data_IF_514757428590
#
_entry.id   IF_514757428590
#
_cell.length_a   1.000
_cell.length_b   1.000
_cell.length_c   1.000
_cell.angle_alpha   90.00
_cell.angle_beta   90.00
_cell.angle_gamma   90.00
#
_symmetry.space_group_name_H-M   'P 1'
#
loop_
_entity.id
_entity.type
_entity.pdbx_description
1 polymer ?
#
# COMPACT_ATOMS: atom_id res chain seq x y z
N UNK A 1 -36.78 14.55 23.29
CA UNK A 1 -37.90 15.00 22.72
C UNK A 1 -38.79 14.82 23.60
N UNK A 2 -40.22 15.83 23.11
CA UNK A 2 -41.40 15.41 23.60
C UNK A 2 -42.14 14.36 23.38
N UNK A 3 -42.67 13.30 24.07
CA UNK A 3 -43.51 12.70 23.91
C UNK A 3 -44.44 11.95 23.07
N UNK A 4 -44.85 13.03 22.39
CA UNK A 4 -46.43 13.50 21.14
C UNK A 4 -45.69 13.57 19.84
N UNK A 5 -44.11 13.61 19.74
CA UNK A 5 -43.00 13.48 18.73
C UNK A 5 -42.54 12.49 18.95
N UNK A 6 -42.36 11.50 19.44
CA UNK A 6 -42.09 10.20 19.74
C UNK A 6 -42.79 8.85 19.10
N UNK A 7 -42.77 8.03 18.10
CA UNK A 7 -43.43 6.54 18.04
C UNK A 7 -43.25 5.88 19.34
N UNK A 8 -44.55 5.12 19.39
CA UNK A 8 -44.87 4.90 20.76
C UNK A 8 -44.71 3.18 20.81
N UNK A 9 -43.72 2.63 19.53
CA UNK A 9 -43.15 1.18 19.23
C UNK A 9 -41.68 1.40 19.64
N UNK A 10 -40.91 1.99 19.19
CA UNK A 10 -39.49 2.61 19.14
C UNK A 10 -39.24 3.38 20.45
N UNK A 11 -40.07 4.47 20.89
CA UNK A 11 -40.08 5.25 21.53
C UNK A 11 -38.91 6.65 21.01
N UNK A 12 -38.38 6.37 19.48
CA UNK A 12 -37.43 7.68 19.32
C UNK A 12 -38.16 8.77 18.27
N UNK A 13 -38.08 10.15 17.71
CA UNK A 13 -38.36 10.68 17.23
C UNK A 13 -39.07 10.52 16.41
N UNK A 14 -40.52 10.89 15.64
CA UNK A 14 -40.97 9.96 14.76
C UNK A 14 -39.77 10.05 13.29
N UNK A 15 -40.04 9.14 12.63
CA UNK A 15 -39.38 9.02 10.67
C UNK A 15 -40.61 8.72 10.37
N UNK A 16 -40.53 9.74 9.34
CA UNK A 16 -41.67 9.45 7.88
C UNK A 16 -42.81 8.82 9.13
N UNK A 17 -43.69 9.37 9.88
CA UNK A 17 -44.66 9.24 10.65
C UNK A 17 -45.87 8.94 9.97
N UNK A 18 -46.79 7.70 10.53
CA UNK A 18 -48.37 7.39 9.74
C UNK A 18 -49.11 7.85 11.22
N UNK A 19 -50.45 8.42 10.91
CA UNK A 19 -51.30 8.62 11.60
C UNK A 19 -52.56 7.34 11.60
N UNK A 20 -53.18 6.54 12.45
CA UNK A 20 -53.59 5.89 12.45
C UNK A 20 -55.19 6.62 12.38
N UNK A 21 -56.58 5.70 11.99
CA UNK A 21 -58.10 6.39 12.33
C UNK A 21 -57.94 6.96 13.61
N UNK A 22 -57.80 5.88 14.77
CA UNK A 22 -57.87 6.46 16.14
C UNK A 22 -56.91 6.97 16.65
N UNK A 23 -55.78 8.27 15.44
CA UNK A 23 -55.42 8.83 16.03
C UNK A 23 -54.44 9.01 16.38
N UNK A 24 -53.67 7.92 17.11
CA UNK A 24 -52.29 7.41 16.93
C UNK A 24 -51.53 7.01 15.99
N UNK A 25 -50.16 7.98 16.26
CA UNK A 25 -49.08 8.50 15.57
C UNK A 25 -47.76 7.15 15.89
N UNK A 26 -47.32 6.83 14.74
CA UNK A 26 -46.41 5.72 14.63
C UNK A 26 -45.00 6.32 13.22
N UNK A 27 -44.35 5.57 13.44
CA UNK A 27 -43.32 4.91 12.38
C UNK A 27 -43.85 4.44 10.94
N UNK A 28 -43.83 4.62 10.29
CA UNK A 28 -44.41 3.58 8.88
C UNK A 28 -43.66 2.37 8.98
N UNK A 29 -42.58 2.56 9.32
CA UNK A 29 -41.86 1.22 9.01
C UNK A 29 -42.22 0.59 10.11
N UNK A 30 -42.16 0.62 11.24
CA UNK A 30 -42.34 0.12 12.47
C UNK A 30 -43.71 -0.62 12.43
N UNK A 31 -44.83 -0.18 11.87
CA UNK A 31 -46.38 -0.25 11.68
C UNK A 31 -46.18 -1.19 10.86
N UNK A 32 -45.22 -1.10 9.82
CA UNK A 32 -45.14 -2.32 8.93
C UNK A 32 -44.38 -3.38 9.31
N UNK A 33 -43.97 -3.54 9.84
CA UNK A 33 -43.14 -4.48 10.51
C UNK A 33 -44.14 -5.50 11.10
N UNK A 34 -44.79 -4.59 12.22
CA UNK A 34 -46.15 -4.89 12.77
C UNK A 34 -47.11 -5.80 12.50
N UNK A 35 -47.53 -5.05 10.93
CA UNK A 35 -48.19 -5.72 10.11
C UNK A 35 -47.92 -7.11 9.49
N UNK A 36 -46.81 -7.31 9.22
CA UNK A 36 -45.87 -8.23 8.97
C UNK A 36 -46.22 -9.52 9.55
N UNK A 37 -45.49 -9.34 10.88
CA UNK A 37 -45.60 -10.29 11.97
C UNK A 37 -46.71 -10.74 12.02
N UNK A 38 -47.73 -9.83 11.99
CA UNK A 38 -49.26 -10.16 12.94
C UNK A 38 -49.88 -11.57 11.58
N UNK A 39 -49.42 -11.40 9.98
CA UNK A 39 -49.83 -12.33 9.34
C UNK A 39 -49.36 -13.84 9.89
N UNK A 40 -48.77 -14.34 10.08
CA UNK A 40 -48.07 -15.62 10.48
C UNK A 40 -48.41 -16.00 11.91
N UNK A 41 -49.54 -15.98 12.81
CA UNK A 41 -50.12 -15.97 13.86
C UNK A 41 -52.11 -15.94 13.27
N UNK A 42 -52.27 -17.21 13.11
CA UNK A 42 -53.82 -16.93 12.87
C UNK A 42 -54.73 -16.40 13.57
N UNK A 43 -55.82 -16.02 13.46
CA UNK A 43 -56.36 -14.82 14.57
C UNK A 43 -56.12 -14.04 15.36
N UNK A 44 -55.29 -13.11 14.82
CA UNK A 44 -55.28 -11.70 15.77
C UNK A 44 -55.23 -10.20 14.37
N UNK A 45 -56.94 -10.00 14.88
CA UNK A 45 -57.13 -8.52 14.07
C UNK A 45 -56.06 -7.62 14.03
N UNK A 46 -55.28 -7.27 13.14
CA UNK A 46 -54.24 -5.93 13.55
C UNK A 46 -55.13 -4.68 14.19
N UNK A 47 -54.76 -4.66 15.42
CA UNK A 47 -54.67 -3.64 16.10
C UNK A 47 -53.82 -2.76 16.47
N UNK A 48 -54.41 -1.26 16.73
CA UNK A 48 -53.57 -0.62 17.16
C UNK A 48 -52.52 -0.71 18.60
N UNK A 49 -51.39 -0.54 18.33
CA UNK A 49 -50.63 -1.00 19.66
C UNK A 49 -50.76 -0.21 20.94
N UNK A 50 -51.04 0.77 20.94
CA UNK A 50 -52.43 1.97 22.23
C UNK A 50 -53.46 1.43 22.72
N UNK A 51 -54.20 1.78 21.69
CA UNK A 51 -55.37 1.92 21.78
C UNK A 51 -56.62 0.44 21.57
N UNK A 52 -55.97 -0.52 20.93
CA UNK A 52 -56.79 -1.53 19.98
C UNK A 52 -57.46 -1.40 19.01
N UNK A 53 -57.51 -0.69 18.53
CA UNK A 53 -58.22 0.08 17.59
C UNK A 53 -58.27 -1.05 16.54
N UNK A 54 -59.27 -1.62 15.83
CA UNK A 54 -58.92 -2.03 14.36
C UNK A 54 -57.98 -1.49 13.40
N UNK A 55 -57.53 -2.13 12.78
CA UNK A 55 -56.48 -1.21 12.11
C UNK A 55 -56.69 -1.65 10.66
N UNK A 56 -56.79 -0.83 9.75
CA UNK A 56 -57.60 -0.63 7.93
C UNK A 56 -56.34 -1.82 7.20
N UNK A 57 -57.56 -2.49 6.49
CA UNK A 57 -57.10 -3.37 5.63
C UNK A 57 -55.29 -2.65 5.02
N UNK A 58 -55.78 -1.65 4.60
CA UNK A 58 -54.11 -0.49 3.88
C UNK A 58 -53.53 0.65 4.99
N UNK A 59 -52.63 0.21 5.12
CA UNK A 59 -52.11 1.75 6.00
C UNK A 59 -52.26 2.87 5.16
N UNK A 60 -52.52 3.99 6.36
CA UNK A 60 -52.07 5.00 5.86
C UNK A 60 -50.82 5.62 5.30
N UNK A 61 -51.33 6.73 4.41
CA UNK A 61 -49.47 6.88 3.65
C UNK A 61 -48.79 7.82 5.05
N UNK A 62 -47.55 8.05 4.61
CA UNK A 62 -47.04 9.23 5.89
C UNK A 62 -47.30 10.61 5.71
N UNK A 63 -47.98 10.94 6.84
CA UNK A 63 -48.19 12.28 7.50
C UNK A 63 -47.05 13.33 7.14
N UNK A 64 -47.38 14.00 5.56
CA UNK A 64 -46.34 15.21 5.79
C UNK A 64 -46.03 16.30 6.39
N UNK A 65 -47.40 16.84 6.69
CA UNK A 65 -47.15 17.74 8.15
C UNK A 65 -46.60 17.61 9.20
N UNK A 66 -46.88 16.56 10.01
CA UNK A 66 -46.16 15.72 11.24
C UNK A 66 -44.31 15.36 11.04
N UNK A 67 -44.49 15.21 9.73
CA UNK A 67 -43.01 15.01 9.37
C UNK A 67 -42.08 16.35 9.46
N UNK A 68 -42.86 17.06 8.72
CA UNK A 68 -41.51 18.75 8.68
C UNK A 68 -41.99 19.06 9.84
N UNK A 69 -42.76 19.07 10.86
CA UNK A 69 -43.12 19.60 12.29
C UNK A 69 -41.49 19.07 12.87
N UNK A 70 -41.84 17.83 13.38
CA UNK A 70 -40.74 16.76 13.51
C UNK A 70 -39.19 17.29 12.77
N UNK A 71 -39.37 17.54 11.24
CA UNK A 71 -37.64 17.79 11.04
C UNK A 71 -37.43 19.29 11.57
N UNK A 72 -38.70 20.04 11.64
CA UNK A 72 -38.20 21.35 12.21
C UNK A 72 -37.94 22.10 13.64
N UNK A 73 -38.32 20.87 14.42
CA UNK A 73 -38.76 20.60 15.82
C UNK A 73 -37.53 20.27 16.66
N UNK A 74 -36.95 19.06 16.05
CA UNK A 74 -35.77 17.97 16.16
C UNK A 74 -35.34 17.71 15.29
N UNK A 75 -34.45 18.39 14.66
CA UNK A 75 -34.15 18.21 13.44
C UNK A 75 -32.33 17.25 13.76
N UNK A 76 -31.38 17.34 14.68
CA UNK A 76 -30.46 16.54 14.91
C UNK A 76 -30.71 15.42 15.30
N UNK A 77 -32.02 15.25 16.54
CA UNK A 77 -32.97 13.78 16.48
C UNK A 77 -33.00 13.40 14.91
N UNK A 78 -34.13 14.07 14.38
CA UNK A 78 -34.30 13.07 13.09
C UNK A 78 -33.31 12.90 11.60
N UNK A 79 -32.21 13.75 11.76
CA UNK A 79 -31.41 13.31 11.12
C UNK A 79 -30.21 12.16 11.50
N UNK A 80 -29.97 12.19 12.79
CA UNK A 80 -29.52 11.19 13.22
C UNK A 80 -30.01 9.57 13.01
N UNK A 81 -31.10 9.66 13.48
CA UNK A 81 -32.00 8.34 13.58
C UNK A 81 -32.21 8.28 11.97
N UNK A 82 -32.51 9.38 11.51
CA UNK A 82 -32.63 9.02 9.37
C UNK A 82 -31.07 8.15 8.99
N UNK A 83 -30.18 8.36 9.55
CA UNK A 83 -28.89 7.97 9.03
C UNK A 83 -28.50 6.65 9.65
N UNK A 84 -29.05 6.13 11.27
CA UNK A 84 -28.94 4.73 11.68
C UNK A 84 -30.11 3.85 10.89
N UNK A 85 -31.30 4.44 10.41
CA UNK A 85 -32.60 3.91 9.54
C UNK A 85 -31.72 3.23 8.54
N UNK A 86 -30.89 4.24 7.60
CA UNK A 86 -30.20 3.68 6.47
C UNK A 86 -28.98 2.65 6.46
N UNK A 87 -27.94 2.99 7.74
CA UNK A 87 -27.27 1.66 7.86
C UNK A 87 -27.60 0.23 8.54
N UNK A 88 -29.19 0.62 9.14
CA UNK A 88 -29.56 -1.11 9.39
C UNK A 88 -29.97 -1.01 8.28
N UNK A 89 -30.58 -0.71 7.05
CA UNK A 89 -31.49 -0.95 6.17
C UNK A 89 -29.93 -1.70 5.36
N UNK A 90 -29.01 -1.26 4.86
CA UNK A 90 -27.66 -1.66 4.61
C UNK A 90 -26.87 -2.89 4.80
N UNK A 91 -27.00 -2.72 6.14
CA UNK A 91 -26.68 -3.92 6.91
C UNK A 91 -27.45 -5.17 6.83
N UNK A 92 -28.87 -5.00 6.50
CA UNK A 92 -29.67 -5.79 6.57
C UNK A 92 -30.09 -6.62 5.29
N UNK A 93 -29.70 -5.77 4.20
CA UNK A 93 -29.64 -5.82 2.74
C UNK A 93 -28.26 -6.65 2.72
N UNK A 94 -26.95 -6.34 3.32
CA UNK A 94 -25.84 -7.32 3.35
C UNK A 94 -26.05 -8.70 4.00
N UNK A 95 -26.86 -8.69 4.89
CA UNK A 95 -26.85 -10.02 5.78
C UNK A 95 -27.77 -10.49 4.64
N UNK A 96 -28.83 -10.42 4.03
CA UNK A 96 -29.51 -11.42 3.20
C UNK A 96 -28.88 -11.79 2.09
N UNK A 97 -27.67 -10.71 1.40
CA UNK A 97 -26.87 -11.30 0.22
C UNK A 97 -25.92 -12.49 0.76
N UNK A 98 -25.72 -12.34 1.88
CA UNK A 98 -24.57 -13.07 2.73
C UNK A 98 -25.31 -14.86 2.86
N UNK A 99 -26.79 -14.34 3.48
CA UNK A 99 -27.63 -15.46 3.56
C UNK A 99 -28.03 -16.57 2.44
N UNK A 100 -27.85 -15.47 1.49
CA UNK A 100 -28.17 -16.29 -0.04
C UNK A 100 -27.25 -17.15 -0.55
N UNK A 101 -26.12 -16.61 -0.52
CA UNK A 101 -24.84 -17.26 -0.88
C UNK A 101 -23.43 -17.15 -0.09
N UNK A 102 -23.49 -18.09 1.02
CA UNK A 102 -22.29 -18.01 2.38
C UNK A 102 -21.38 -18.20 1.17
N UNK A 103 -21.16 -18.85 0.38
CA UNK A 103 -19.49 -19.33 0.00
C UNK A 103 -19.27 -18.92 -1.49
N UNK A 104 -20.37 -17.90 -2.01
CA UNK A 104 -19.61 -16.54 -2.86
C UNK A 104 -18.91 -15.48 -2.53
N UNK A 105 -19.18 -14.97 -1.40
CA UNK A 105 -18.83 -13.85 -1.01
C UNK A 105 -17.85 -14.17 -0.49
N UNK A 106 -17.60 -15.16 0.66
CA UNK A 106 -16.28 -15.98 1.21
C UNK A 106 -15.19 -16.31 0.39
N UNK A 107 -15.24 -16.72 -0.67
CA UNK A 107 -14.39 -17.53 -1.44
C UNK A 107 -14.17 -15.98 -1.93
N UNK A 108 -15.18 -15.35 -3.00
CA UNK A 108 -15.16 -14.01 -3.65
C UNK A 108 -13.68 -12.57 -2.38
N UNK A 109 -14.39 -12.78 -1.61
CA UNK A 109 -13.59 -12.01 -0.28
C UNK A 109 -11.96 -12.12 0.29
N UNK A 110 -11.80 -14.16 -0.01
CA UNK A 110 -11.00 -14.34 0.33
C UNK A 110 -9.86 -14.02 -0.96
N UNK A 111 -10.52 -14.55 -1.47
CA UNK A 111 -9.80 -14.87 -2.88
C UNK A 111 -9.49 -13.12 -3.40
N UNK A 112 -10.15 -12.13 -3.68
CA UNK A 112 -9.78 -10.73 -3.49
C UNK A 112 -8.97 -10.42 -1.96
N UNK A 113 -9.44 -11.06 -1.06
CA UNK A 113 -7.77 -10.40 0.10
C UNK A 113 -6.57 -11.03 -0.19
N UNK A 114 -6.67 -12.35 -0.51
CA UNK A 114 -5.28 -12.86 -0.75
C UNK A 114 -5.04 -12.29 -1.96
N UNK A 115 -5.53 -12.03 -3.30
CA UNK A 115 -4.75 -11.48 -4.28
C UNK A 115 -4.51 -10.50 -4.05
N UNK A 116 -5.27 -9.39 -3.16
CA UNK A 116 -4.78 -7.99 -2.85
C UNK A 116 -3.21 -8.44 -1.48
N UNK A 117 -2.97 -9.21 -1.07
CA UNK A 117 -1.98 -9.48 0.07
C UNK A 117 -0.88 -10.17 -0.91
N UNK A 118 -0.78 -10.74 -1.27
CA UNK A 118 0.27 -11.38 -2.07
C UNK A 118 0.64 -10.70 -3.42
N UNK A 119 0.00 -10.26 -4.00
CA UNK A 119 0.29 -9.76 -5.18
C UNK A 119 1.28 -8.26 -4.76
N UNK A 120 0.38 -7.36 -3.52
CA UNK A 120 1.11 -6.36 -2.81
C UNK A 120 3.00 -7.11 -2.54
N UNK A 121 2.60 -8.37 -1.70
CA UNK A 121 3.84 -8.68 -1.52
C UNK A 121 4.85 -9.47 -2.44
N UNK A 122 4.24 -9.81 -3.61
CA UNK A 122 5.22 -10.61 -4.51
C UNK A 122 5.69 -9.44 -5.36
N UNK A 123 5.06 -8.31 -5.61
CA UNK A 123 5.49 -7.15 -5.99
C UNK A 123 6.34 -6.39 -5.55
N UNK A 124 6.31 -6.36 -4.13
CA UNK A 124 7.20 -5.61 -3.18
C UNK A 124 8.46 -6.46 -3.15
N UNK A 125 8.52 -7.77 -3.41
CA UNK A 125 9.80 -8.94 -3.05
C UNK A 125 10.28 -8.78 -4.47
N UNK A 126 9.42 -8.92 -5.54
CA UNK A 126 10.38 -8.76 -7.10
C UNK A 126 11.07 -7.36 -7.56
N UNK A 127 10.19 -6.05 -7.19
CA UNK A 127 10.68 -4.90 -6.97
C UNK A 127 11.70 -4.89 -6.14
N UNK A 128 11.87 -5.45 -5.41
CA UNK A 128 13.26 -4.98 -4.12
C UNK A 128 14.08 -6.44 -4.68
N UNK A 129 13.95 -7.05 -5.30
CA UNK A 129 14.68 -7.94 -5.82
C UNK A 129 15.39 -7.39 -7.16
N UNK A 130 14.97 -6.64 -7.50
CA UNK A 130 15.69 -5.87 -9.12
C UNK A 130 16.23 -5.22 -8.40
N UNK A 131 15.99 -4.42 -7.72
CA UNK A 131 16.47 -2.99 -7.27
C UNK A 131 18.18 -3.35 -6.33
N UNK A 132 17.94 -4.25 -5.99
CA UNK A 132 19.07 -4.95 -5.07
C UNK A 132 19.73 -5.49 -5.74
N UNK A 133 19.19 -6.34 -7.16
CA UNK A 133 20.51 -7.06 -8.01
C UNK A 133 21.14 -5.91 -9.21
N UNK A 134 20.18 -4.83 -9.39
CA UNK A 134 20.57 -3.36 -10.18
C UNK A 134 21.52 -2.55 -9.21
N UNK A 135 21.52 -2.16 -7.99
CA UNK A 135 22.10 -1.95 -7.21
C UNK A 135 23.33 -1.97 -6.86
N UNK A 136 23.82 -3.56 -6.98
CA UNK A 136 24.84 -4.49 -6.67
C UNK A 136 24.99 -4.39 -7.83
N UNK A 137 24.96 -4.77 -8.85
CA UNK A 137 25.63 -4.54 -10.40
C UNK A 137 26.33 -3.60 -10.71
N UNK A 138 25.26 -1.82 -10.01
CA UNK A 138 26.01 -0.80 -10.52
C UNK A 138 26.91 -0.80 -9.80
N UNK A 139 27.31 -0.96 -8.76
CA UNK A 139 28.31 -0.99 -7.65
C UNK A 139 29.87 -1.86 -7.88
N UNK A 140 29.44 -2.97 -8.58
CA UNK A 140 30.49 -3.96 -9.55
C UNK A 140 30.90 -2.91 -10.26
N UNK A 141 29.98 -2.20 -11.25
CA UNK A 141 30.74 -1.54 -12.98
C UNK A 141 31.16 -0.80 -12.34
N UNK A 142 30.81 0.22 -11.24
CA UNK A 142 31.83 1.45 -10.62
C UNK A 142 32.85 1.37 -9.76
N UNK A 143 32.96 -0.48 -9.52
CA UNK A 143 34.39 -0.44 -8.97
C UNK A 143 35.02 -0.86 -9.95
N UNK A 144 34.92 -1.87 -11.08
CA UNK A 144 35.50 -2.15 -12.24
C UNK A 144 36.05 -0.95 -13.04
N UNK A 145 35.15 0.22 -13.08
CA UNK A 145 35.02 1.65 -13.98
C UNK A 145 36.18 2.00 -13.27
N UNK A 146 36.40 2.04 -11.61
CA UNK A 146 36.75 2.82 -11.00
C UNK A 146 38.48 2.51 -11.29
N UNK A 147 38.39 1.35 -11.24
CA UNK A 147 40.19 0.07 -11.25
C UNK A 147 40.55 -0.12 -12.68
N UNK A 148 39.79 0.42 -13.59
CA UNK A 148 39.79 0.90 -15.25
C UNK A 148 40.60 1.60 -15.20
N UNK A 149 40.00 2.82 -15.06
CA UNK A 149 40.28 3.91 -15.28
C UNK A 149 41.34 4.68 -14.27
N UNK A 150 41.96 3.96 -13.06
CA UNK A 150 42.48 4.53 -12.08
C UNK A 150 44.09 3.66 -13.18
N UNK A 151 43.83 2.02 -13.68
CA UNK A 151 44.70 1.56 -14.43
C UNK A 151 45.60 2.02 -15.60
N UNK A 152 44.31 2.70 -16.54
CA UNK A 152 44.18 3.49 -17.38
C UNK A 152 45.43 4.75 -17.17
N UNK A 153 44.67 5.90 -16.03
CA UNK A 153 45.51 6.80 -15.75
C UNK A 153 46.90 6.49 -15.75
N UNK A 154 47.43 5.44 -14.73
CA UNK A 154 48.54 4.97 -14.68
C UNK A 154 49.38 4.61 -15.49
N UNK A 155 48.78 3.78 -16.56
CA UNK A 155 49.40 3.56 -17.77
C UNK A 155 49.67 4.92 -18.85
N UNK A 156 48.77 5.59 -19.03
CA UNK A 156 49.13 7.23 -19.28
C UNK A 156 50.40 7.80 -19.14
N UNK A 157 50.27 7.87 -17.70
CA UNK A 157 51.65 8.74 -16.46
C UNK A 157 52.91 7.75 -17.12
N UNK A 158 52.92 6.06 -17.35
CA UNK A 158 53.77 5.57 -17.55
C UNK A 158 54.24 5.92 -18.85
N UNK A 159 53.45 5.73 -19.85
CA UNK A 159 53.57 6.11 -21.47
C UNK A 159 53.90 7.42 -21.82
N UNK A 160 53.27 8.76 -21.12
CA UNK A 160 53.53 9.86 -21.33
C UNK A 160 54.92 10.42 -20.61
N UNK A 161 55.76 9.13 -19.90
CA UNK A 161 56.99 9.43 -18.90
C UNK A 161 58.55 9.13 -20.01
N UNK A 162 58.36 9.78 -21.21
CA UNK A 162 59.87 9.58 -21.98
C UNK A 162 59.78 10.90 -22.25
N UNK A 163 59.00 12.00 -21.54
CA UNK A 163 60.12 13.56 -21.85
C UNK A 163 60.04 14.50 -20.91
N UNK A 164 59.35 14.44 -19.61
CA UNK A 164 59.27 15.40 -18.16
C UNK A 164 59.46 14.55 -17.47
N UNK A 165 60.50 15.21 -16.43
CA UNK A 165 61.37 15.21 -15.12
C UNK A 165 60.25 14.51 -13.82
N UNK A 166 60.78 13.17 -13.27
CA UNK A 166 60.16 11.56 -12.77
C UNK A 166 59.40 12.15 -11.29
N UNK A 167 59.24 13.67 -10.67
CA UNK A 167 58.76 13.75 -9.38
C UNK A 167 57.70 14.10 -9.66
N UNK A 168 56.81 14.93 -10.53
CA UNK A 168 55.09 14.85 -10.59
C UNK A 168 54.40 13.45 -10.56
N UNK A 169 55.42 12.68 -11.27
CA UNK A 169 55.29 11.09 -11.94
C UNK A 169 54.79 10.04 -10.94
N UNK A 170 55.93 10.28 -9.78
CA UNK A 170 56.28 9.40 -8.63
C UNK A 170 55.20 9.82 -8.06
N UNK A 171 54.62 11.10 -7.61
CA UNK A 171 53.63 11.96 -6.83
C UNK A 171 52.17 10.96 -6.87
N UNK A 172 51.64 11.16 -8.62
CA UNK A 172 50.96 10.80 -8.96
C UNK A 172 50.63 8.79 -8.52
N UNK A 173 51.60 8.76 -9.29
CA UNK A 173 51.73 6.74 -9.25
C UNK A 173 51.59 6.34 -7.32
N UNK A 174 52.37 7.60 -6.24
CA UNK A 174 51.94 7.09 -5.03
C UNK A 174 50.27 7.35 -4.46
N UNK A 175 50.04 8.62 -5.04
CA UNK A 175 48.23 8.81 -4.83
C UNK A 175 47.45 7.79 -5.28
N UNK A 176 47.90 7.07 -6.46
CA UNK A 176 46.66 6.21 -6.59
C UNK A 176 46.93 4.82 -6.53
N UNK A 177 48.37 4.45 -5.90
CA UNK A 177 48.16 3.28 -5.11
C UNK A 177 47.85 3.75 -3.56
N UNK A 178 47.61 4.49 -3.10
CA UNK A 178 47.61 5.20 -1.41
C UNK A 178 45.17 5.37 -1.75
N UNK A 179 44.87 5.36 -2.64
CA UNK A 179 43.52 5.08 -3.55
C UNK A 179 42.98 3.65 -3.34
N UNK A 180 43.93 2.64 -3.40
CA UNK A 180 43.45 1.14 -3.81
C UNK A 180 43.38 1.05 -4.79
N UNK A 181 44.15 1.43 -6.21
CA UNK A 181 44.00 1.27 -7.23
C UNK A 181 44.37 -0.45 -7.42
N UNK A 182 43.76 -0.95 -8.44
CA UNK A 182 44.40 -2.20 -8.94
C UNK A 182 45.44 -2.42 -9.57
N UNK A 183 46.50 -3.40 -8.80
CA UNK A 183 48.08 -3.56 -9.17
C UNK A 183 48.02 -4.33 -10.27
N UNK A 184 47.10 -5.20 -9.70
CA UNK A 184 47.75 -7.10 -10.77
C UNK A 184 46.29 -6.77 -12.13
N UNK A 185 45.63 -5.87 -12.17
CA UNK A 185 44.85 -5.64 -13.05
C UNK A 185 45.29 -6.06 -14.71
N UNK A 186 45.20 -7.12 -15.42
CA UNK A 186 45.98 -7.36 -16.52
C UNK A 186 45.31 -6.70 -18.00
N UNK A 187 45.60 -5.54 -19.14
CA UNK A 187 45.07 -5.36 -19.97
C UNK A 187 44.94 -5.87 -20.85
N UNK A 188 44.30 -5.53 -22.43
CA UNK A 188 44.04 -6.28 -23.33
C UNK A 188 45.46 -6.99 -23.89
N UNK A 189 46.34 -6.46 -23.70
CA UNK A 189 47.44 -7.15 -24.07
C UNK A 189 47.93 -8.09 -23.26
N UNK A 190 46.91 -8.85 -21.91
CA UNK A 190 47.60 -9.65 -20.88
C UNK A 190 48.63 -9.02 -20.49
N UNK A 191 48.98 -7.78 -19.76
CA UNK A 191 49.84 -7.17 -19.01
C UNK A 191 49.92 -6.47 -17.88
N UNK A 192 50.52 -6.78 -17.22
CA UNK A 192 50.12 -5.81 -15.96
C UNK A 192 51.18 -4.59 -15.59
N UNK A 193 50.73 -3.53 -14.33
CA UNK A 193 51.16 -2.54 -14.63
C UNK A 193 52.98 -2.91 -13.93
N UNK A 194 53.27 -3.83 -12.86
CA UNK A 194 54.67 -4.11 -12.36
C UNK A 194 55.42 -4.79 -13.46
N UNK A 195 55.00 -5.63 -14.63
CA UNK A 195 55.30 -6.03 -15.66
C UNK A 195 56.49 -4.98 -16.62
N UNK A 196 55.23 -3.88 -17.23
CA UNK A 196 55.89 -2.79 -17.66
C UNK A 196 56.74 -2.29 -17.16
N UNK A 197 56.41 -1.65 -15.57
CA UNK A 197 57.77 -1.09 -14.91
C UNK A 197 58.93 -1.67 -14.69
N UNK A 198 59.20 -3.07 -14.54
CA UNK A 198 60.32 -3.99 -14.87
C UNK A 198 60.76 -3.72 -16.57
N UNK A 199 60.15 -4.39 -17.78
CA UNK A 199 60.38 -4.05 -18.69
C UNK A 199 61.37 -2.77 -19.14
N UNK A 200 61.04 -1.96 -18.81
CA UNK A 200 61.39 -0.77 -19.18
C UNK A 200 62.40 -0.19 -18.26
N UNK A 201 63.22 -0.94 -17.04
CA UNK A 201 63.86 -0.92 -16.35
C UNK A 201 63.70 -0.58 -15.17
N UNK A 202 62.21 0.25 -14.48
CA UNK A 202 62.08 1.12 -13.59
C UNK A 202 62.42 0.43 -12.02
N UNK A 203 63.43 0.14 -11.31
CA UNK A 203 63.39 -0.79 -10.27
C UNK A 203 62.94 -0.10 -9.57
N UNK A 204 62.79 1.22 -9.18
CA UNK A 204 62.43 1.98 -8.22
C UNK A 204 60.96 1.50 -7.83
N UNK A 205 60.34 1.67 -9.33
CA UNK A 205 58.92 1.63 -9.18
C UNK A 205 58.23 -0.30 -9.16
N UNK A 206 59.35 -0.81 -9.81
CA UNK A 206 58.83 -2.51 -9.18
C UNK A 206 59.36 -2.68 -7.61
N UNK A 207 59.92 -1.63 -6.88
CA UNK A 207 60.46 -1.99 -5.34
C UNK A 207 58.83 -1.27 -4.61
N UNK A 208 58.02 -0.07 -5.45
CA UNK A 208 57.19 0.30 -5.05
C UNK A 208 55.96 -0.42 -5.21
N UNK A 209 55.52 -0.40 -6.40
CA UNK A 209 54.30 -1.72 -6.45
C UNK A 209 54.46 -3.01 -6.02
N UNK A 210 55.61 -3.59 -5.63
CA UNK A 210 56.08 -4.89 -4.61
C UNK A 210 55.55 -4.12 -3.19
N UNK A 211 55.93 -3.43 -2.64
CA UNK A 211 55.85 -2.90 -1.33
C UNK A 211 53.92 -2.71 -1.29
N UNK A 212 53.28 -2.30 -2.59
CA UNK A 212 51.70 -2.30 -1.98
C UNK A 212 51.28 -3.48 -2.17
N UNK A 213 52.00 -4.78 -2.61
CA UNK A 213 51.09 -5.88 -2.62
C UNK A 213 50.75 -6.02 -4.45
N UNK A 214 51.90 -5.75 -5.28
CA UNK A 214 50.99 -5.94 -6.20
C UNK A 214 52.05 -7.53 -7.00
N UNK A 215 51.79 -8.05 -7.40
CA UNK A 215 51.81 -9.98 -7.96
C UNK A 215 52.78 -8.95 -8.83
N UNK A 216 54.23 -9.27 -8.72
CA UNK A 216 55.10 -8.74 -9.80
C UNK A 216 55.26 -10.36 -10.65
N UNK A 217 54.76 -11.51 -10.28
CA UNK A 217 55.49 -12.88 -10.61
C UNK A 217 53.94 -13.25 -11.16
N UNK A 218 52.67 -12.46 -11.68
CA UNK A 218 51.62 -12.85 -12.41
C UNK A 218 51.89 -13.01 -13.39
N UNK A 219 51.94 -14.46 -13.98
CA UNK A 219 51.58 -15.18 -15.53
C UNK A 219 50.97 -13.92 -16.38
N UNK A 220 51.19 -13.02 -16.79
CA UNK A 220 51.26 -12.19 -18.18
C UNK A 220 51.52 -13.10 -19.53
N UNK A 221 51.01 -12.65 -20.66
CA UNK A 221 51.27 -12.98 -22.05
C UNK A 221 52.19 -12.91 -22.65
N UNK A 222 53.10 -12.30 -21.93
CA UNK A 222 54.27 -11.52 -22.25
C UNK A 222 55.14 -12.18 -22.30
#
# INVERSE_FOLDING_TARGET
PDPTFCCAICHEVLLDPISLPCGHTFDAACMRELYTRAHHRQEQSKRCPICRHGLPEILPKVNLSLKAAVEKMYPDQAATRREEVTKRSANQALHTAVSVEPDAIMRKTLELRIFAETNVEVLRGHVLAQLEKEAYDLQVRLREAKSENQALLLRCLLKQGIREKGFAQTLAMRMAIQEGAELDHVDGNGMTVAYSAARDGNAWLVHALAKAGADVDLETLG
#
